data_IF_151342799189
#
_entry.id   IF_151342799189
#
_cell.length_a   1.000
_cell.length_b   1.000
_cell.length_c   1.000
_cell.angle_alpha   90.00
_cell.angle_beta   90.00
_cell.angle_gamma   90.00
#
_symmetry.space_group_name_H-M   'P 1'
#
loop_
_entity.id
_entity.type
_entity.pdbx_description
1 polymer ?
#
# COMPACT_ATOMS: atom_id res chain seq x y z
N UNK A 1 14.02 11.80 -20.75
CA UNK A 1 12.87 11.04 -19.99
C UNK A 1 13.57 10.35 -18.90
N UNK A 2 14.83 9.90 -19.47
CA UNK A 2 15.58 8.98 -18.81
C UNK A 2 16.14 9.56 -17.35
N UNK A 3 16.70 11.08 -17.07
CA UNK A 3 16.45 11.83 -16.33
C UNK A 3 15.43 11.90 -15.12
N UNK A 4 14.33 11.55 -15.48
CA UNK A 4 13.16 11.71 -14.62
C UNK A 4 12.86 10.89 -14.03
N UNK A 5 13.12 9.61 -15.07
CA UNK A 5 12.88 8.52 -14.28
C UNK A 5 13.48 8.00 -13.05
N UNK A 6 15.34 8.27 -13.46
CA UNK A 6 15.75 7.82 -11.98
C UNK A 6 15.99 8.96 -10.87
N UNK A 7 15.61 9.88 -10.71
CA UNK A 7 15.13 11.17 -10.54
C UNK A 7 14.03 11.03 -9.23
N UNK A 8 12.74 10.36 -10.06
CA UNK A 8 11.78 9.94 -9.29
C UNK A 8 12.20 8.38 -8.24
N UNK A 9 12.63 7.89 -9.13
CA UNK A 9 13.34 6.51 -7.97
C UNK A 9 13.57 6.43 -7.32
N UNK A 10 14.75 7.53 -7.41
CA UNK A 10 15.94 7.44 -6.31
C UNK A 10 15.23 8.49 -4.93
N UNK A 11 14.18 9.37 -5.03
CA UNK A 11 13.23 10.07 -4.21
C UNK A 11 12.15 8.67 -3.51
N UNK A 12 12.18 7.93 -4.25
CA UNK A 12 11.15 7.07 -3.99
C UNK A 12 11.99 5.40 -2.82
N UNK A 13 13.15 5.43 -3.52
CA UNK A 13 14.09 4.40 -2.49
C UNK A 13 14.51 5.33 -1.38
N UNK A 14 14.82 6.53 -1.78
CA UNK A 14 15.38 7.49 -0.30
C UNK A 14 14.40 7.47 0.42
N UNK A 15 12.95 7.12 0.32
CA UNK A 15 11.57 7.45 1.32
C UNK A 15 11.54 5.48 1.95
N UNK A 16 11.94 5.31 1.02
CA UNK A 16 11.80 3.60 1.82
C UNK A 16 13.10 2.89 2.58
N UNK A 17 13.93 3.69 2.41
CA UNK A 17 15.17 3.34 2.93
C UNK A 17 15.39 4.45 4.15
N UNK A 18 14.80 5.40 4.43
CA UNK A 18 14.50 6.41 5.58
C UNK A 18 13.00 5.44 6.37
N UNK A 19 12.15 4.50 5.77
CA UNK A 19 11.02 4.13 6.27
C UNK A 19 12.16 3.21 7.23
N UNK A 20 13.00 2.00 6.91
CA UNK A 20 13.78 1.24 7.72
C UNK A 20 14.35 1.25 8.49
N UNK A 21 14.78 2.59 7.97
CA UNK A 21 15.85 3.15 9.55
C UNK A 21 15.23 3.80 10.06
N UNK A 22 13.97 4.36 10.41
CA UNK A 22 12.76 5.26 10.85
C UNK A 22 12.36 4.19 12.31
N UNK A 23 12.12 2.96 11.26
CA UNK A 23 11.21 1.32 12.35
C UNK A 23 12.44 1.25 13.41
N UNK A 24 13.99 1.06 12.55
CA UNK A 24 14.67 -0.06 13.32
C UNK A 24 14.73 1.10 14.86
N UNK A 25 15.02 2.43 14.39
CA UNK A 25 15.40 3.58 15.25
C UNK A 25 13.87 3.08 16.79
N UNK A 26 12.83 3.40 15.77
CA UNK A 26 12.11 3.96 16.98
C UNK A 26 11.34 2.11 17.63
N UNK A 27 11.91 1.46 17.11
CA UNK A 27 12.00 -0.25 17.68
C UNK A 27 13.11 -0.40 18.66
N UNK A 28 13.93 0.05 18.53
CA UNK A 28 15.39 -0.07 19.39
C UNK A 28 15.48 0.61 20.55
N UNK A 29 14.18 2.43 20.22
CA UNK A 29 14.39 3.05 21.71
C UNK A 29 12.99 2.41 22.31
N UNK A 30 12.37 1.76 21.71
CA UNK A 30 10.97 0.84 22.35
C UNK A 30 11.66 0.13 23.46
N UNK A 31 12.43 -0.92 22.64
CA UNK A 31 12.89 -1.82 23.16
C UNK A 31 13.91 -1.57 24.46
N UNK A 32 15.21 -0.45 24.17
CA UNK A 32 15.59 -0.43 25.32
C UNK A 32 15.13 0.34 26.47
N UNK A 33 14.14 1.00 26.50
CA UNK A 33 13.81 1.37 27.39
C UNK A 33 12.85 0.43 28.45
N UNK A 34 12.24 -0.61 27.33
CA UNK A 34 11.68 -2.07 28.00
C UNK A 34 12.24 -2.58 28.86
N UNK A 35 13.66 -2.78 28.45
CA UNK A 35 14.95 -3.54 29.18
C UNK A 35 15.28 -2.89 30.07
N UNK A 36 15.15 -1.30 30.22
CA UNK A 36 15.65 -0.45 31.49
C UNK A 36 13.91 -0.56 32.61
N UNK A 37 12.79 -0.89 32.25
CA UNK A 37 12.15 -1.00 33.35
C UNK A 37 12.15 -2.91 33.65
N UNK A 38 12.76 -3.19 33.07
CA UNK A 38 13.38 -4.74 33.42
C UNK A 38 11.69 -5.83 33.13
N UNK A 39 11.41 -5.64 31.70
CA UNK A 39 10.56 -6.41 31.12
C UNK A 39 11.09 -7.24 30.08
N UNK A 40 10.80 -8.39 30.71
CA UNK A 40 11.17 -9.50 29.66
C UNK A 40 10.92 -9.78 28.11
N UNK A 41 11.80 -10.30 27.34
CA UNK A 41 12.04 -10.29 25.90
C UNK A 41 10.36 -10.41 25.80
N UNK A 42 9.99 -11.82 25.76
CA UNK A 42 8.71 -11.89 25.31
C UNK A 42 7.75 -10.81 25.77
N UNK A 43 7.62 -10.07 26.93
CA UNK A 43 6.37 -9.07 26.86
C UNK A 43 7.08 -8.06 26.21
N UNK A 44 8.19 -7.30 25.70
CA UNK A 44 8.84 -6.49 24.62
C UNK A 44 8.08 -7.24 22.72
N UNK A 45 8.38 -7.99 22.93
CA UNK A 45 7.63 -8.59 21.67
C UNK A 45 5.93 -9.35 21.14
N UNK A 46 5.68 -9.16 22.36
CA UNK A 46 4.59 -9.00 22.73
C UNK A 46 3.46 -7.29 22.42
N UNK A 47 4.33 -6.56 22.73
CA UNK A 47 4.00 -5.40 22.91
C UNK A 47 4.42 -4.75 21.48
N UNK A 48 5.54 -4.76 20.85
CA UNK A 48 6.02 -4.88 19.39
C UNK A 48 5.01 -5.13 18.49
N UNK A 49 4.48 -6.37 18.85
CA UNK A 49 3.77 -7.18 17.54
C UNK A 49 2.33 -6.23 18.36
N UNK A 50 1.70 -6.13 19.22
CA UNK A 50 0.38 -5.40 19.24
C UNK A 50 0.36 -3.94 18.68
N UNK A 51 1.41 -3.45 18.61
CA UNK A 51 1.45 -1.86 17.94
C UNK A 51 2.51 -2.21 16.83
N UNK A 52 2.43 -3.26 16.21
CA UNK A 52 3.11 -3.04 14.78
C UNK A 52 3.10 -2.26 13.77
N UNK A 53 1.28 -2.15 13.60
CA UNK A 53 0.69 -1.45 12.77
C UNK A 53 1.05 0.22 13.02
N UNK A 54 1.07 0.86 14.12
CA UNK A 54 1.32 1.80 14.32
C UNK A 54 2.68 2.27 14.20
N UNK A 55 3.71 1.59 14.86
CA UNK A 55 5.06 1.54 14.55
C UNK A 55 5.37 1.79 13.01
N UNK A 56 4.78 0.66 11.73
CA UNK A 56 4.84 0.79 11.04
C UNK A 56 4.48 2.39 10.04
N UNK A 57 3.19 2.48 10.27
CA UNK A 57 2.73 3.84 9.98
C UNK A 57 3.31 4.76 10.66
N UNK A 58 3.91 5.03 11.88
CA UNK A 58 4.80 5.82 12.42
C UNK A 58 5.82 6.02 11.57
N UNK A 59 6.49 5.12 11.42
CA UNK A 59 7.82 5.25 10.46
C UNK A 59 7.65 5.57 8.70
N UNK A 60 6.94 5.42 8.46
CA UNK A 60 6.67 6.10 6.88
C UNK A 60 6.06 7.59 6.75
N UNK A 61 5.17 8.04 8.06
CA UNK A 61 4.68 9.37 7.96
C UNK A 61 6.56 10.05 8.59
N UNK A 62 7.13 9.98 9.48
CA UNK A 62 8.44 10.08 9.65
C UNK A 62 9.36 10.47 8.28
N UNK A 63 9.23 9.24 7.52
CA UNK A 63 9.84 9.40 6.56
C UNK A 63 9.43 10.38 5.54
N UNK A 64 8.16 10.32 5.26
CA UNK A 64 7.42 11.09 3.94
C UNK A 64 7.54 12.33 4.47
N UNK A 65 7.15 12.62 5.83
CA UNK A 65 7.87 14.15 6.53
C UNK A 65 9.65 14.72 6.14
N UNK A 66 9.97 13.38 6.04
CA UNK A 66 11.39 14.19 5.67
C UNK A 66 11.79 14.40 4.23
N UNK A 67 11.38 13.42 3.42
CA UNK A 67 11.41 13.35 2.26
C UNK A 67 10.92 14.35 1.74
N UNK A 68 9.40 15.00 1.51
CA UNK A 68 8.77 15.71 1.47
C UNK A 68 9.73 17.23 1.63
N UNK A 69 10.22 17.28 2.73
CA UNK A 69 11.25 18.30 3.20
C UNK A 69 12.21 18.71 2.33
N UNK A 70 13.10 17.76 1.81
CA UNK A 70 13.79 17.53 0.61
C UNK A 70 13.64 17.55 -0.71
N UNK A 71 12.25 16.95 -0.96
CA UNK A 71 11.80 17.73 -2.20
C UNK A 71 11.26 18.91 -2.56
N UNK A 72 10.88 20.10 -1.51
CA UNK A 72 10.62 21.42 -1.26
C UNK A 72 11.93 21.63 -1.87
N UNK A 73 12.60 21.69 -1.06
CA UNK A 73 13.57 22.04 -0.92
C UNK A 73 14.29 22.54 -2.98
N UNK A 74 14.46 21.07 -3.28
CA UNK A 74 14.78 20.80 -4.63
C UNK A 74 14.07 21.62 -5.72
N UNK A 75 12.37 21.63 -5.37
CA UNK A 75 11.94 22.13 -6.70
C UNK A 75 11.53 23.87 -6.80
N UNK A 76 12.23 24.55 -6.17
CA UNK A 76 11.98 25.74 -5.37
C UNK A 76 10.32 26.44 -5.49
N UNK A 77 9.61 25.52 -5.76
CA UNK A 77 8.29 25.89 -5.86
C UNK A 77 7.82 25.41 -4.95
N UNK A 78 7.21 26.37 -3.82
CA UNK A 78 6.51 25.60 -2.42
C UNK A 78 5.31 24.76 -2.78
N UNK A 79 5.27 23.46 -2.89
CA UNK A 79 4.08 22.92 -3.21
C UNK A 79 2.94 22.92 -2.11
N UNK A 80 2.07 23.65 -2.28
CA UNK A 80 1.22 23.82 -1.85
C UNK A 80 -0.37 23.04 -1.77
N UNK A 81 -0.72 22.48 -0.76
CA UNK A 81 -1.70 21.33 -0.82
C UNK A 81 -2.99 21.27 -1.37
N UNK A 82 -2.80 22.63 -2.47
CA UNK A 82 -4.32 23.48 -2.71
C UNK A 82 -3.88 23.06 -4.40
N UNK A 83 -2.53 22.96 -4.73
CA UNK A 83 -2.19 22.46 -5.78
C UNK A 83 -1.94 21.26 -6.25
N UNK A 84 -1.42 20.48 -5.21
CA UNK A 84 -1.41 19.45 -4.60
C UNK A 84 -3.29 18.56 -5.28
N UNK A 85 -4.02 18.98 -4.40
CA UNK A 85 -5.62 18.25 -4.24
C UNK A 85 -6.03 18.51 -6.11
N UNK A 86 -5.95 19.63 -6.60
CA UNK A 86 -5.93 20.52 -7.84
C UNK A 86 -5.33 19.08 -9.12
N UNK A 87 -4.24 18.72 -8.99
CA UNK A 87 -3.21 18.32 -10.33
C UNK A 87 -3.77 16.95 -9.98
N UNK A 88 -4.12 16.25 -9.03
CA UNK A 88 -3.81 15.25 -8.90
C UNK A 88 -5.13 14.20 -8.60
N UNK A 89 -5.83 14.77 -7.99
CA UNK A 89 -7.78 14.33 -7.60
C UNK A 89 -8.42 14.42 -8.65
N UNK A 90 -8.28 13.35 -9.87
CA UNK A 90 -9.18 13.72 -11.26
C UNK A 90 -9.59 12.56 -10.47
N UNK A 91 -11.49 12.54 -11.41
CA UNK A 91 -12.41 11.91 -10.90
C UNK A 91 -12.14 10.79 -11.87
N UNK A 92 -12.48 9.30 -11.70
CA UNK A 92 -12.03 8.34 -12.30
C UNK A 92 -12.69 7.68 -13.24
N UNK A 93 -12.28 7.45 -14.43
CA UNK A 93 -13.42 7.04 -15.36
C UNK A 93 -14.39 5.83 -15.11
N UNK A 94 -15.68 5.78 -16.04
CA UNK A 94 -16.50 4.78 -16.09
C UNK A 94 -15.95 3.49 -15.56
N UNK A 95 -14.82 3.63 -16.47
CA UNK A 95 -14.53 1.83 -16.68
C UNK A 95 -13.84 1.35 -15.26
N UNK A 96 -13.57 2.50 -14.07
CA UNK A 96 -12.98 1.50 -12.99
C UNK A 96 -13.95 1.23 -11.98
N UNK A 97 -15.15 1.86 -12.17
CA UNK A 97 -16.47 1.10 -11.72
C UNK A 97 -16.33 -0.50 -11.58
N UNK A 98 -16.34 -1.34 -13.02
CA UNK A 98 -16.53 -2.38 -13.05
C UNK A 98 -14.98 -3.01 -12.28
N UNK A 99 -13.83 -2.14 -12.44
CA UNK A 99 -13.20 -3.08 -12.05
C UNK A 99 -13.56 -3.34 -10.25
N UNK A 100 -13.60 -1.79 -9.68
CA UNK A 100 -14.18 -2.54 -8.84
C UNK A 100 -15.03 -2.96 -8.05
N UNK A 101 -16.21 -3.33 -8.83
CA UNK A 101 -17.75 -3.52 -8.52
C UNK A 101 -17.06 -5.49 -8.58
N UNK A 102 -16.09 -5.57 -9.59
CA UNK A 102 -15.63 -7.44 -9.67
C UNK A 102 -14.66 -7.68 -8.58
N UNK A 103 -13.73 -6.67 -8.44
CA UNK A 103 -13.20 -6.94 -6.75
C UNK A 103 -13.81 -7.25 -5.35
N UNK A 104 -15.13 -6.37 -5.63
CA UNK A 104 -16.09 -6.25 -3.85
C UNK A 104 -16.32 -7.92 -4.41
N UNK A 105 -17.41 -7.95 -5.77
CA UNK A 105 -17.88 -9.66 -5.93
C UNK A 105 -17.13 -10.69 -5.80
N UNK A 106 -15.73 -10.67 -5.94
CA UNK A 106 -15.03 -11.82 -5.43
C UNK A 106 -14.91 -12.22 -4.02
N UNK A 107 -15.66 -11.41 -3.27
CA UNK A 107 -15.71 -11.49 -1.91
C UNK A 107 -17.11 -12.90 -1.72
N UNK A 108 -18.09 -12.45 -2.65
CA UNK A 108 -19.32 -12.93 -2.19
C UNK A 108 -19.27 -14.41 -2.82
N UNK A 109 -19.01 -14.10 -4.18
CA UNK A 109 -18.35 -15.03 -4.71
C UNK A 109 -17.75 -16.63 -4.54
N UNK A 110 -17.01 -16.50 -2.89
CA UNK A 110 -16.30 -17.46 -2.82
C UNK A 110 -16.61 -17.72 -0.89
N UNK A 111 -17.69 -19.32 -1.41
CA UNK A 111 -17.85 -20.05 -0.11
C UNK A 111 -16.78 -19.76 0.82
N UNK A 112 -15.94 -18.67 1.06
CA UNK A 112 -14.96 -19.57 2.00
C UNK A 112 -14.59 -18.07 3.24
N UNK A 113 -15.68 -17.71 3.47
CA UNK A 113 -16.00 -17.04 4.83
C UNK A 113 -16.24 -17.44 6.22
N UNK A 114 -15.59 -17.69 6.75
CA UNK A 114 -15.78 -18.53 8.42
C UNK A 114 -15.93 -16.61 8.94
N UNK A 115 -16.90 -16.41 10.14
CA UNK A 115 -17.21 -15.88 10.91
C UNK A 115 -16.28 -16.53 12.14
N UNK A 116 -15.21 -15.61 12.55
CA UNK A 116 -14.57 -15.66 14.09
C UNK A 116 -15.42 -15.97 15.05
N UNK A 117 -15.35 -17.05 16.06
CA UNK A 117 -16.35 -17.37 16.70
C UNK A 117 -15.23 -16.11 18.26
N UNK A 118 -15.71 -15.36 18.54
CA UNK A 118 -15.25 -14.78 19.70
C UNK A 118 -15.92 -13.44 20.04
N UNK A 119 -15.41 -12.57 21.06
CA UNK A 119 -16.06 -11.17 21.21
C UNK A 119 -15.35 -10.26 20.40
N UNK A 120 -15.92 -9.79 19.42
CA UNK A 120 -15.71 -8.73 18.32
C UNK A 120 -15.11 -7.55 18.82
N UNK A 121 -13.99 -7.12 18.76
CA UNK A 121 -13.63 -5.75 19.65
C UNK A 121 -13.54 -4.78 17.94
N UNK A 122 -14.86 -3.66 18.07
CA UNK A 122 -14.85 -3.12 16.84
C UNK A 122 -13.21 -2.21 17.19
N UNK A 123 -12.84 -1.98 17.73
CA UNK A 123 -12.12 -0.63 18.16
C UNK A 123 -10.39 -1.17 17.14
N UNK A 124 -10.40 -2.68 16.98
CA UNK A 124 -9.42 -2.92 16.57
C UNK A 124 -9.56 -3.15 14.61
N UNK A 125 -10.58 -3.32 14.16
CA UNK A 125 -10.97 -3.51 13.16
C UNK A 125 -10.84 -1.93 12.65
N UNK A 126 -10.74 -0.76 13.28
CA UNK A 126 -11.08 0.59 13.16
C UNK A 126 -9.57 1.05 12.76
N UNK A 127 -8.73 0.74 14.03
CA UNK A 127 -7.41 0.38 13.89
C UNK A 127 -6.62 0.09 12.91
N UNK A 128 -7.03 -1.25 12.34
CA UNK A 128 -6.17 -1.62 11.45
C UNK A 128 -6.68 -0.98 10.12
N UNK A 129 -7.84 -0.98 9.84
CA UNK A 129 -8.34 0.20 8.75
C UNK A 129 -7.62 0.81 8.62
N UNK A 130 -7.69 2.14 9.72
CA UNK A 130 -6.72 3.28 9.73
C UNK A 130 -5.02 3.38 9.35
N UNK A 131 -4.64 2.38 9.93
CA UNK A 131 -3.34 2.13 9.49
C UNK A 131 -3.30 1.45 7.95
N UNK A 132 -3.95 0.46 8.32
CA UNK A 132 -3.52 0.03 6.76
C UNK A 132 -3.90 1.28 5.51
N UNK A 133 -4.90 2.06 5.89
CA UNK A 133 -5.04 3.19 4.72
C UNK A 133 -3.97 3.94 4.92
N UNK A 134 -3.49 4.26 6.12
CA UNK A 134 -2.53 5.13 5.86
C UNK A 134 -1.11 4.88 5.38
N UNK A 135 -0.74 3.56 5.68
CA UNK A 135 0.57 2.67 4.93
C UNK A 135 0.37 2.71 3.47
N UNK A 136 -0.95 2.55 2.77
CA UNK A 136 -0.77 2.65 1.41
C UNK A 136 -0.83 4.01 1.00
N UNK A 137 -1.18 4.54 1.36
CA UNK A 137 -1.68 6.38 1.06
C UNK A 137 -0.55 7.65 1.30
N UNK A 138 0.09 6.94 2.15
CA UNK A 138 1.42 7.27 2.07
C UNK A 138 2.52 7.32 0.88
N UNK A 139 2.24 6.19 0.58
CA UNK A 139 3.35 5.50 -0.64
C UNK A 139 2.42 6.27 -1.85
N UNK A 140 1.05 6.74 -2.11
CA UNK A 140 0.49 6.68 -2.95
C UNK A 140 0.43 7.99 -3.28
N UNK A 141 0.38 8.91 -2.00
CA UNK A 141 1.20 10.18 -1.88
C UNK A 141 1.60 10.58 -2.04
N UNK A 142 2.96 10.08 -2.05
CA UNK A 142 4.75 10.66 -2.12
C UNK A 142 4.88 10.51 -3.78
N UNK A 143 4.12 9.27 -4.07
CA UNK A 143 4.08 9.19 -5.87
C UNK A 143 3.42 10.01 -6.56
N UNK A 144 2.21 10.51 -6.35
CA UNK A 144 1.89 11.47 -6.79
C UNK A 144 2.44 12.57 -6.90
N UNK A 145 3.27 12.99 -5.64
CA UNK A 145 4.25 14.45 -5.66
C UNK A 145 5.30 14.29 -6.42
N UNK A 146 6.05 12.90 -6.42
CA UNK A 146 7.45 12.66 -7.70
C UNK A 146 6.72 12.70 -8.89
N UNK A 147 5.80 12.41 -9.09
CA UNK A 147 5.12 12.06 -10.59
C UNK A 147 4.31 13.20 -11.39
N UNK A 148 4.08 14.60 -10.38
CA UNK A 148 3.88 15.90 -11.01
C UNK A 148 4.21 16.46 -12.42
N UNK A 149 5.51 16.16 -12.57
CA UNK A 149 5.47 16.62 -14.21
C UNK A 149 6.00 16.03 -15.00
N UNK A 150 5.62 14.25 -15.09
CA UNK A 150 5.57 13.59 -16.50
C UNK A 150 4.56 12.41 -16.54
N UNK A 151 4.59 11.55 -17.87
CA UNK A 151 3.63 10.46 -18.12
C UNK A 151 4.21 9.57 -17.19
N UNK A 152 3.43 8.83 -16.76
CA UNK A 152 3.90 7.38 -15.87
C UNK A 152 4.31 6.39 -16.51
N UNK A 153 5.74 6.28 -16.90
CA UNK A 153 6.47 5.39 -17.54
C UNK A 153 5.74 3.84 -16.89
N UNK A 154 5.49 3.04 -17.69
CA UNK A 154 4.97 1.51 -17.71
C UNK A 154 5.73 0.52 -16.96
N UNK A 155 7.09 1.30 -16.87
CA UNK A 155 8.20 0.30 -16.30
C UNK A 155 8.30 1.02 -14.29
N UNK A 156 7.35 1.97 -14.12
CA UNK A 156 7.28 2.69 -13.04
C UNK A 156 6.24 1.76 -12.37
N UNK A 157 5.40 1.36 -13.00
CA UNK A 157 4.12 0.26 -12.42
C UNK A 157 4.60 -1.01 -11.94
N UNK A 158 5.78 -1.36 -12.14
CA UNK A 158 6.24 -2.61 -11.54
C UNK A 158 7.41 -2.17 -10.52
N UNK A 159 7.98 -1.17 -11.00
CA UNK A 159 9.48 -0.69 -10.38
C UNK A 159 8.61 -0.75 -8.81
N UNK A 160 7.72 0.23 -8.76
CA UNK A 160 7.76 0.77 -7.32
C UNK A 160 6.88 0.03 -6.26
N UNK A 161 6.35 -0.75 -6.88
CA UNK A 161 5.17 -2.15 -6.18
C UNK A 161 6.32 -3.28 -5.57
N UNK A 162 7.57 -3.22 -6.68
CA UNK A 162 8.68 -4.28 -6.26
C UNK A 162 9.44 -3.90 -5.41
N UNK A 163 9.88 -2.51 -4.88
CA UNK A 163 10.69 -1.73 -4.05
C UNK A 163 9.68 -1.93 -2.44
N UNK A 164 8.03 -1.44 -3.06
CA UNK A 164 7.27 -1.45 -1.42
C UNK A 164 7.68 -2.72 -1.17
N UNK A 165 7.55 -3.82 -1.78
CA UNK A 165 6.92 -5.18 -1.31
C UNK A 165 8.41 -5.51 -0.77
N UNK A 166 9.63 -5.44 -1.25
CA UNK A 166 10.72 -5.81 -0.63
C UNK A 166 10.85 -5.23 0.83
N UNK A 167 10.53 -3.62 0.63
CA UNK A 167 10.93 -3.15 2.10
C UNK A 167 9.93 -3.07 3.32
N UNK A 168 8.25 -3.35 2.67
CA UNK A 168 7.08 -3.86 3.67
C UNK A 168 7.96 -5.51 4.28
N UNK A 169 8.39 -6.00 3.41
CA UNK A 169 8.73 -7.59 4.00
C UNK A 169 9.59 -7.44 4.67
N UNK A 170 10.80 -6.55 4.81
CA UNK A 170 11.66 -6.43 5.57
C UNK A 170 11.16 -5.51 7.01
N UNK A 171 10.38 -4.80 7.08
CA UNK A 171 9.26 -3.89 7.68
C UNK A 171 8.64 -4.93 8.87
N UNK A 172 7.76 -6.23 8.17
CA UNK A 172 6.94 -6.86 8.82
C UNK A 172 7.98 -8.03 9.64
N UNK A 173 9.12 -8.33 8.99
CA UNK A 173 10.35 -9.37 9.52
C UNK A 173 10.49 -8.57 11.25
N UNK A 174 10.99 -7.12 10.70
CA UNK A 174 11.11 -6.45 12.47
C UNK A 174 10.44 -6.50 13.33
N UNK A 175 8.67 -6.67 12.94
CA UNK A 175 7.82 -6.59 13.75
C UNK A 175 7.03 -8.00 14.50
N UNK A 176 6.96 -8.56 13.68
CA UNK A 176 6.31 -10.33 13.20
C UNK A 176 7.23 -11.34 13.46
N UNK A 177 7.02 -12.33 13.89
CA UNK A 177 7.24 -13.31 13.83
C UNK A 177 7.16 -14.03 12.48
N UNK A 178 7.61 -14.64 11.22
CA UNK A 178 7.02 -14.98 10.17
C UNK A 178 6.59 -16.27 10.32
N UNK A 179 4.99 -16.30 10.14
CA UNK A 179 4.63 -17.90 9.88
C UNK A 179 4.11 -17.30 8.71
N UNK A 180 4.31 -19.20 7.77
CA UNK A 180 3.68 -19.24 6.47
C UNK A 180 2.63 -18.16 5.77
N UNK A 181 1.48 -18.18 6.69
CA UNK A 181 0.17 -17.17 6.63
C UNK A 181 0.70 -15.93 6.20
N UNK A 182 1.89 -15.40 7.10
CA UNK A 182 2.47 -14.11 6.28
C UNK A 182 3.24 -13.89 5.01
N UNK A 183 3.71 -14.88 4.59
CA UNK A 183 4.51 -14.64 3.25
C UNK A 183 3.40 -14.97 1.87
N UNK A 184 2.09 -15.26 2.40
CA UNK A 184 1.41 -15.25 1.58
C UNK A 184 0.36 -13.69 1.33
N UNK A 185 0.52 -13.82 2.69
CA UNK A 185 0.17 -11.99 2.99
C UNK A 185 0.51 -11.26 1.88
N UNK A 186 1.70 -10.95 2.11
CA UNK A 186 3.10 -10.66 1.34
C UNK A 186 2.92 -10.37 -0.03
N UNK A 187 2.23 -11.35 -0.69
CA UNK A 187 2.08 -11.53 -2.34
C UNK A 187 0.63 -10.84 -2.40
N UNK A 188 -0.35 -10.85 -1.44
CA UNK A 188 -1.51 -10.13 -1.53
C UNK A 188 -1.33 -8.57 -1.86
N UNK A 189 -0.48 -7.76 -0.55
CA UNK A 189 0.26 -6.79 -0.50
C UNK A 189 1.09 -6.14 -1.45
N UNK A 190 1.89 -7.05 -2.40
CA UNK A 190 2.30 -6.83 -3.63
C UNK A 190 1.25 -6.47 -4.84
N UNK A 191 0.70 -7.55 -4.92
CA UNK A 191 -0.36 -7.21 -6.55
C UNK A 191 -1.47 -6.10 -5.85
N UNK A 192 -1.98 -5.79 -4.82
CA UNK A 192 -2.50 -4.90 -3.90
C UNK A 192 -1.73 -3.44 -4.90
N UNK A 193 -0.48 -3.43 -4.38
CA UNK A 193 0.23 -2.27 -4.89
C UNK A 193 0.39 -1.19 -6.07
N UNK A 194 0.58 -3.07 -7.39
CA UNK A 194 0.71 -3.28 -8.38
C UNK A 194 -0.44 -2.74 -8.92
N UNK A 195 -1.90 -3.37 -8.46
CA UNK A 195 -3.21 -2.62 -9.14
C UNK A 195 -3.48 -1.20 -8.36
N UNK A 196 -3.05 -0.66 -7.21
CA UNK A 196 -2.99 1.19 -7.33
C UNK A 196 -2.06 1.23 -8.30
N UNK A 197 -0.98 1.06 -8.44
CA UNK A 197 -0.13 1.42 -9.73
C UNK A 197 -0.89 1.84 -11.05
N UNK A 198 -1.36 0.53 -11.27
CA UNK A 198 -2.15 0.77 -12.76
C UNK A 198 -3.31 1.26 -12.75
N UNK A 199 -3.97 1.22 -11.51
CA UNK A 199 -5.56 2.25 -11.33
C UNK A 199 -4.90 3.92 -11.57
N UNK A 200 -4.12 4.13 -10.78
CA UNK A 200 -3.58 5.71 -10.61
C UNK A 200 -3.44 6.47 -11.75
N UNK A 201 -2.58 5.29 -12.68
CA UNK A 201 -2.67 5.89 -14.29
C UNK A 201 -3.40 5.71 -15.08
N UNK A 202 -4.86 5.07 -14.75
CA UNK A 202 -5.58 5.05 -15.82
C UNK A 202 -7.01 6.18 -16.56
N UNK A 203 -6.41 7.08 -15.57
CA UNK A 203 -6.53 8.83 -16.17
C UNK A 203 -6.36 9.14 -17.23
N UNK A 204 -6.78 10.51 -17.89
CA UNK A 204 -6.11 11.03 -19.12
C UNK A 204 -4.98 11.21 -19.80
N UNK A 205 -4.22 10.89 -20.05
CA UNK A 205 -3.15 10.95 -20.91
C UNK A 205 -1.93 10.09 -19.72
N UNK A 206 -2.56 8.98 -18.68
CA UNK A 206 -1.52 8.50 -18.04
C UNK A 206 -0.89 9.49 -16.83
N UNK A 207 -1.54 10.68 -16.75
CA UNK A 207 -1.45 11.32 -15.56
C UNK A 207 -1.54 10.51 -14.14
N UNK A 208 -0.82 10.96 -13.38
CA UNK A 208 -1.02 10.06 -11.94
C UNK A 208 -2.45 10.48 -10.85
N UNK A 209 -3.03 10.03 -11.25
CA UNK A 209 -4.18 9.99 -10.31
C UNK A 209 -4.86 9.94 -9.32
N UNK A 210 -4.92 10.25 -7.95
CA UNK A 210 -4.64 9.69 -6.61
C UNK A 210 -6.29 8.97 -6.14
N UNK A 211 -7.57 9.87 -6.96
CA UNK A 211 -8.57 10.02 -6.28
C UNK A 211 -9.23 8.37 -6.75
N UNK A 212 -8.64 7.08 -7.54
CA UNK A 212 -9.32 5.99 -8.26
C UNK A 212 -8.48 5.04 -7.22
N UNK A 213 -6.92 5.46 -6.63
CA UNK A 213 -6.73 4.18 -6.04
C UNK A 213 -6.95 4.80 -4.59
N UNK A 214 -6.90 5.73 -4.27
CA UNK A 214 -7.93 5.80 -2.86
C UNK A 214 -9.43 5.66 -2.86
N UNK A 215 -10.13 5.65 -3.65
CA UNK A 215 -11.65 4.86 -3.91
C UNK A 215 -11.36 3.32 -3.82
N UNK A 216 -10.49 2.65 -4.46
CA UNK A 216 -10.41 1.39 -4.28
C UNK A 216 -9.67 0.82 -3.28
N UNK A 217 -9.05 1.43 -2.48
CA UNK A 217 -7.92 1.41 -1.03
C UNK A 217 -9.26 1.37 0.27
N UNK A 218 -10.15 2.25 -0.07
CA UNK A 218 -11.16 2.40 1.22
C UNK A 218 -12.15 1.20 0.96
N UNK A 219 -12.84 1.48 -0.10
CA UNK A 219 -14.09 0.22 -0.87
C UNK A 219 -13.03 -0.98 -0.68
N UNK A 220 -11.87 -1.43 -1.05
CA UNK A 220 -11.73 -2.80 -1.32
C UNK A 220 -10.66 -3.64 -0.70
N UNK A 221 -8.84 -2.72 -0.24
CA UNK A 221 -7.92 -3.12 0.55
C UNK A 221 -8.39 -2.83 2.06
N UNK A 222 -8.16 -1.86 2.64
CA UNK A 222 -8.57 -1.74 3.98
C UNK A 222 -9.54 -2.69 4.67
N UNK A 223 -11.10 -3.15 3.61
CA UNK A 223 -11.73 -3.93 4.08
C UNK A 223 -11.63 -5.07 4.62
N UNK A 224 -10.57 -5.34 3.40
CA UNK A 224 -9.80 -6.72 3.44
C UNK A 224 -9.03 -6.93 4.58
N UNK A 225 -8.38 -6.07 4.76
CA UNK A 225 -7.06 -6.51 5.58
C UNK A 225 -7.85 -6.22 7.29
N UNK A 226 -8.69 -5.04 7.54
CA UNK A 226 -9.31 -4.88 8.56
C UNK A 226 -10.24 -6.06 9.02
N UNK A 227 -11.23 -6.39 8.11
CA UNK A 227 -12.73 -7.26 8.47
C UNK A 227 -12.20 -8.94 7.83
N UNK A 228 -11.39 -8.72 6.86
CA UNK A 228 -11.52 -10.47 6.44
C UNK A 228 -10.09 -11.05 7.02
N UNK A 229 -9.16 -10.46 7.89
CA UNK A 229 -8.21 -11.10 7.98
C UNK A 229 -6.27 -11.52 7.16
N UNK A 230 -6.92 -10.45 6.30
CA UNK A 230 -5.55 -10.70 5.59
C UNK A 230 -4.71 -9.29 5.83
N UNK A 231 -4.17 -9.21 7.06
CA UNK A 231 -3.45 -8.30 7.93
C UNK A 231 -2.26 -8.70 7.64
N UNK A 232 -0.95 -8.03 7.31
CA UNK A 232 0.09 -8.51 6.91
C UNK A 232 1.03 -8.53 8.51
N UNK A 233 0.66 -7.61 9.72
CA UNK A 233 1.38 -7.25 10.48
C UNK A 233 0.35 -8.39 11.64
N UNK A 234 -1.20 -8.45 11.28
CA UNK A 234 -1.93 -8.78 12.85
C UNK A 234 -2.20 -10.28 11.79
N UNK A 235 -2.33 -10.74 11.04
CA UNK A 235 -3.11 -12.05 10.15
C UNK A 235 -4.48 -11.75 10.61
N UNK A 236 -4.98 -13.07 10.85
CA UNK A 236 -6.41 -13.10 11.19
C UNK A 236 -6.83 -12.83 12.59
N UNK A 237 -5.75 -12.12 13.72
CA UNK A 237 -6.32 -12.40 15.35
C UNK A 237 -6.87 -11.55 15.68
N UNK A 238 -6.90 -10.12 14.61
CA UNK A 238 -7.72 -9.11 14.98
C UNK A 238 -9.01 -8.70 14.16
N UNK A 239 -9.54 -9.89 13.39
CA UNK A 239 -10.51 -9.69 11.85
C UNK A 239 -11.81 -10.06 12.40
N UNK A 240 -13.22 -9.76 11.95
CA UNK A 240 -13.98 -10.05 11.80
C UNK A 240 -14.91 -11.55 11.31
N UNK A 241 -13.95 -11.62 10.23
CA UNK A 241 -14.29 -12.74 9.33
C UNK A 241 -12.79 -13.17 8.95
N UNK A 242 -12.76 -14.82 8.83
CA UNK A 242 -11.58 -15.44 8.30
C UNK A 242 -11.69 -15.99 6.70
N UNK A 243 -11.18 -15.36 5.62
CA UNK A 243 -11.17 -15.91 4.34
C UNK A 243 -10.22 -17.27 4.74
N UNK A 244 -10.72 -17.99 4.08
CA UNK A 244 -10.02 -19.56 3.86
C UNK A 244 -8.55 -19.07 2.34
N UNK A 245 -7.52 -18.45 3.18
CA UNK A 245 -6.51 -17.99 2.23
C UNK A 245 -5.98 -18.34 1.37
N UNK A 246 -6.17 -19.73 0.93
CA UNK A 246 -5.39 -20.34 -0.27
C UNK A 246 -6.55 -20.54 -1.48
N UNK A 247 -7.76 -20.73 -1.54
CA UNK A 247 -8.70 -20.36 -2.47
C UNK A 247 -8.77 -19.36 -2.71
N UNK A 248 -9.06 -18.42 -1.70
CA UNK A 248 -8.85 -16.72 -2.20
C UNK A 248 -7.74 -16.32 -2.63
N UNK A 249 -6.54 -16.50 -2.49
CA UNK A 249 -5.48 -16.19 -2.80
C UNK A 249 -5.45 -16.53 -4.17
N UNK A 250 -5.46 -18.10 -4.59
CA UNK A 250 -5.52 -18.45 -5.93
C UNK A 250 -6.86 -17.53 -6.89
N UNK A 251 -8.10 -17.35 -6.78
CA UNK A 251 -8.71 -16.29 -7.29
C UNK A 251 -8.20 -15.66 -7.72
N UNK A 252 -7.96 -14.53 -6.18
CA UNK A 252 -7.35 -13.52 -5.97
C UNK A 252 -6.28 -13.27 -7.61
N UNK A 253 -4.66 -14.02 -7.02
CA UNK A 253 -3.99 -14.20 -8.22
C UNK A 253 -4.65 -13.62 -9.63
N UNK A 254 -5.51 -14.80 -10.07
CA UNK A 254 -5.84 -14.89 -11.52
C UNK A 254 -6.55 -13.92 -11.98
N UNK A 255 -7.45 -13.20 -11.20
CA UNK A 255 -8.74 -12.00 -11.23
C UNK A 255 -7.79 -11.23 -11.37
N UNK A 256 -6.70 -10.41 -10.50
CA UNK A 256 -5.87 -9.51 -10.68
C UNK A 256 -4.86 -9.54 -11.94
N UNK A 257 -4.79 -10.93 -12.01
CA UNK A 257 -3.69 -10.63 -13.12
C UNK A 257 -4.81 -10.28 -14.72
N UNK A 258 -5.64 -11.35 -14.96
CA UNK A 258 -6.70 -10.74 -16.06
C UNK A 258 -7.08 -9.30 -16.05
N UNK A 259 -7.12 -8.50 -15.17
CA UNK A 259 -7.47 -6.94 -14.55
C UNK A 259 -5.72 -6.40 -15.68
N UNK A 260 -4.97 -6.71 -14.85
CA UNK A 260 -3.70 -6.35 -14.92
C UNK A 260 -3.11 -6.13 -16.69
N UNK A 261 -3.12 -7.81 -17.43
CA UNK A 261 -3.60 -7.79 -18.37
C UNK A 261 -4.68 -7.07 -19.19
N UNK A 262 -5.61 -6.83 -19.26
CA UNK A 262 -6.89 -5.64 -19.67
C UNK A 262 -6.13 -4.48 -19.68
N UNK A 263 -5.84 -4.02 -18.41
CA UNK A 263 -5.22 -2.49 -18.30
C UNK A 263 -4.02 -2.29 -18.99
N UNK A 264 -2.96 -3.21 -19.19
CA UNK A 264 -2.03 -3.23 -19.65
C UNK A 264 -2.14 -3.25 -21.44
N UNK A 265 -3.42 -3.79 -21.83
CA UNK A 265 -3.27 -3.91 -23.50
C UNK A 265 -4.44 -2.91 -23.92
N UNK A 266 -5.38 -2.27 -22.86
CA UNK A 266 -5.94 -0.83 -22.84
C UNK A 266 -4.86 -0.08 -23.25
N UNK A 267 -3.89 0.07 -22.26
CA UNK A 267 -2.96 1.66 -22.27
C UNK A 267 -2.26 1.06 -23.65
N UNK A 268 -1.96 -0.09 -24.43
CA UNK A 268 -1.56 -0.25 -25.52
C UNK A 268 -2.36 -0.08 -26.85
N UNK A 269 -3.14 0.11 -26.87
CA UNK A 269 -4.22 0.11 -28.15
C UNK A 269 -4.07 2.07 -27.90
N UNK A 270 -4.07 2.45 -26.85
CA UNK A 270 -4.24 4.08 -26.92
C UNK A 270 -3.27 4.60 -27.17
N UNK A 271 -1.49 4.04 -27.21
CA UNK A 271 -0.57 4.56 -28.09
C UNK A 271 -0.54 4.77 -29.48
N UNK A 272 -1.02 3.28 -30.01
CA UNK A 272 -1.61 3.06 -31.44
C UNK A 272 -2.53 4.39 -32.40
N UNK A 273 -3.44 4.40 -31.12
CA UNK A 273 -4.57 5.20 -32.37
C UNK A 273 -4.51 6.56 -32.38
N UNK A 274 -2.97 7.10 -31.43
CA UNK A 274 -3.02 8.71 -31.23
C UNK A 274 -1.37 9.05 -31.50
N UNK A 275 -0.50 7.94 -32.15
CA UNK A 275 0.35 8.43 -32.52
C UNK A 275 1.21 8.59 -31.70
N UNK A 276 1.30 9.13 -30.11
CA UNK A 276 1.86 9.51 -29.05
C UNK A 276 3.34 8.75 -28.47
N UNK A 277 4.33 8.86 -29.53
CA UNK A 277 5.87 8.17 -29.15
C UNK A 277 6.33 8.40 -27.17
#
# INVERSE_FOLDING_TARGET
MKNSLLRDLSYYVFYNLVTLVSITIIVSLITFFHFLLDHSIEAIESWISDNGWGLITASKLIALFIVMKFHVLNKNDKPTFKKLTLDHFIFPKKEFYPILLAFIGLFFVLESVNFVVGEFELDNVIKSFFYAFLFYFSDLFLLAQISSNGKTSRLKNFLYPLIFVIIAKTSFLLITVSDEKGQLTLLITYLNMVLLMFISGLNRENKFSLLAPLIFLIFYICPIISIFGLDPVWGDSRAVMTLKIIPYLKNYIVFSLLILCYLYLKNFKYKENYGIE
#
